data_IF_186620985856
#
_entry.id   IF_186620985856
#
_cell.length_a   1.000
_cell.length_b   1.000
_cell.length_c   1.000
_cell.angle_alpha   90.00
_cell.angle_beta   90.00
_cell.angle_gamma   90.00
#
_symmetry.space_group_name_H-M   'P 1'
#
loop_
_entity.id
_entity.type
_entity.pdbx_description
1 polymer ?
#
# COMPACT_ATOMS: atom_id res chain seq x y z
N UNK A 1 -18.84 14.71 9.92
CA UNK A 1 -18.24 13.05 10.67
C UNK A 1 -16.71 13.16 9.68
N UNK A 2 -16.13 13.69 10.64
CA UNK A 2 -14.71 14.27 10.56
C UNK A 2 -13.63 13.22 11.33
N UNK A 3 -13.09 12.32 10.50
CA UNK A 3 -12.38 11.14 10.43
C UNK A 3 -11.27 11.42 9.57
N UNK A 4 -11.70 12.17 8.54
CA UNK A 4 -10.80 12.60 7.57
C UNK A 4 -9.57 13.43 7.95
N UNK A 5 -8.66 12.79 8.67
CA UNK A 5 -7.15 13.12 8.97
C UNK A 5 -6.45 12.55 10.56
N UNK A 6 -7.50 11.29 10.83
CA UNK A 6 -6.56 10.87 11.98
C UNK A 6 -5.97 9.56 11.39
N UNK A 7 -4.91 8.88 11.95
CA UNK A 7 -4.27 7.89 11.70
C UNK A 7 -5.18 6.58 11.72
N UNK A 8 -5.31 5.51 11.45
CA UNK A 8 -6.55 4.23 11.73
C UNK A 8 -6.27 4.13 13.20
N UNK A 9 -7.56 3.55 13.65
CA UNK A 9 -7.80 3.14 14.84
C UNK A 9 -6.42 2.05 15.34
N UNK A 10 -5.30 2.51 16.44
CA UNK A 10 -4.60 1.41 16.63
C UNK A 10 -5.11 0.31 17.18
N UNK A 11 -4.81 -0.67 17.83
CA UNK A 11 -4.83 -2.23 18.49
C UNK A 11 -5.92 -1.91 19.37
N UNK A 12 -5.24 -1.05 20.43
CA UNK A 12 -6.63 -0.93 21.38
C UNK A 12 -8.17 -0.35 20.98
N UNK A 13 -7.81 1.11 20.43
CA UNK A 13 -8.71 1.57 19.81
C UNK A 13 -9.70 0.22 18.95
N UNK A 14 -9.09 -0.20 18.30
CA UNK A 14 -10.07 -1.36 16.82
C UNK A 14 -10.28 -2.54 17.77
N UNK A 15 -9.45 -3.09 18.62
CA UNK A 15 -10.13 -3.77 19.80
C UNK A 15 -11.70 -3.33 20.66
N UNK A 16 -11.46 -1.67 20.94
CA UNK A 16 -12.95 -1.26 21.40
C UNK A 16 -14.09 -1.36 20.32
N UNK A 17 -13.66 -0.82 19.55
CA UNK A 17 -14.63 -0.84 18.53
C UNK A 17 -15.34 -2.11 18.17
N UNK A 18 -14.40 -3.22 17.98
CA UNK A 18 -15.26 -4.66 18.03
C UNK A 18 -15.87 -4.67 18.93
N UNK A 19 -16.09 -4.18 20.54
CA UNK A 19 -17.30 -3.93 21.11
C UNK A 19 -18.13 -3.51 20.99
N UNK A 20 -17.61 -2.25 20.50
CA UNK A 20 -18.87 -1.20 20.53
C UNK A 20 -20.10 -1.96 19.10
N UNK A 21 -19.63 -2.53 18.40
CA UNK A 21 -19.75 -3.15 17.01
C UNK A 21 -20.93 -4.26 17.82
N UNK A 22 -20.28 -5.14 18.80
CA UNK A 22 -20.80 -6.56 19.25
C UNK A 22 -22.33 -5.55 20.00
N UNK A 23 -22.40 -4.99 20.72
CA UNK A 23 -23.47 -3.91 21.51
C UNK A 23 -24.21 -3.18 20.15
N UNK A 24 -23.86 -2.58 19.04
CA UNK A 24 -24.96 -2.29 18.21
C UNK A 24 -25.61 -3.55 17.71
N UNK A 25 -24.82 -4.49 17.31
CA UNK A 25 -25.82 -5.55 17.11
C UNK A 25 -26.93 -5.94 17.87
N UNK A 26 -26.29 -6.00 18.94
CA UNK A 26 -27.22 -6.41 19.84
C UNK A 26 -28.88 -5.66 20.06
N UNK A 27 -28.13 -4.68 19.61
CA UNK A 27 -29.41 -3.55 20.14
C UNK A 27 -29.98 -3.23 18.30
N UNK A 28 -29.92 -4.06 17.23
CA UNK A 28 -30.38 -4.09 16.05
C UNK A 28 -29.80 -3.04 15.53
N UNK A 29 -28.68 -2.27 15.62
CA UNK A 29 -28.49 -1.22 14.77
C UNK A 29 -27.18 -1.77 13.65
N UNK A 30 -28.09 -1.86 12.51
CA UNK A 30 -26.90 -2.30 11.52
C UNK A 30 -26.01 -1.60 11.17
N UNK A 31 -26.32 -0.34 10.74
CA UNK A 31 -25.66 0.69 10.36
C UNK A 31 -24.00 1.35 11.22
N UNK A 32 -24.69 1.05 12.84
CA UNK A 32 -23.91 1.46 13.56
C UNK A 32 -22.75 0.61 13.79
N UNK A 33 -23.47 -1.11 13.49
CA UNK A 33 -22.17 -1.83 13.39
C UNK A 33 -20.97 -2.15 12.05
N UNK A 34 -21.94 -1.96 10.79
CA UNK A 34 -21.09 -1.53 9.67
C UNK A 34 -19.95 -1.09 9.97
N UNK A 35 -20.60 0.59 10.48
CA UNK A 35 -19.35 1.73 10.76
C UNK A 35 -18.21 1.75 11.49
N UNK A 36 -18.88 0.86 12.27
CA UNK A 36 -17.27 0.02 13.91
C UNK A 36 -16.65 -0.80 13.08
N UNK A 37 -17.38 -2.24 12.38
CA UNK A 37 -16.24 -2.83 12.27
C UNK A 37 -15.64 -2.42 10.69
N UNK A 38 -16.11 -1.46 9.76
CA UNK A 38 -15.40 -0.67 9.15
C UNK A 38 -14.12 0.26 9.87
N UNK A 39 -14.64 0.87 10.77
CA UNK A 39 -13.22 1.61 11.32
C UNK A 39 -12.26 0.48 11.97
N UNK A 40 -12.77 -0.40 12.69
CA UNK A 40 -12.00 -1.97 12.84
C UNK A 40 -11.17 -2.32 12.33
N UNK A 41 -11.56 -2.94 11.13
CA UNK A 41 -10.63 -3.50 9.77
C UNK A 41 -10.07 -2.55 9.51
N UNK A 42 -10.28 -0.93 9.17
CA UNK A 42 -9.32 0.22 8.66
C UNK A 42 -7.82 0.17 9.52
N UNK A 43 -8.31 -0.07 11.59
CA UNK A 43 -7.34 -0.14 11.96
C UNK A 43 -6.58 -1.90 12.05
N UNK A 44 -6.59 -2.52 11.00
CA UNK A 44 -6.45 -3.81 10.81
C UNK A 44 -6.74 -5.07 12.07
N UNK A 45 -7.95 -4.60 12.60
CA UNK A 45 -7.84 -5.69 13.26
C UNK A 45 -8.78 -7.05 12.73
N UNK A 46 -7.88 -8.01 12.61
CA UNK A 46 -8.15 -9.65 12.55
C UNK A 46 -9.55 -9.90 13.10
N UNK A 47 -9.76 -9.45 14.15
CA UNK A 47 -11.35 -10.08 14.77
C UNK A 47 -12.52 -9.34 14.30
N UNK A 48 -12.20 -8.08 13.77
CA UNK A 48 -13.47 -7.55 13.09
C UNK A 48 -13.45 -7.94 11.25
N UNK A 49 -11.86 -7.66 10.92
CA UNK A 49 -12.29 -8.79 9.65
C UNK A 49 -13.05 -10.02 9.55
N UNK A 50 -12.35 -10.64 10.42
CA UNK A 50 -13.46 -12.18 10.76
C UNK A 50 -15.00 -12.24 11.01
N UNK A 51 -15.37 -11.03 11.74
CA UNK A 51 -16.60 -11.01 12.33
C UNK A 51 -17.31 -10.38 10.78
N UNK A 52 -16.42 -9.14 9.85
CA UNK A 52 -17.44 -9.34 8.16
C UNK A 52 -17.27 -10.26 7.05
N UNK A 53 -16.56 -10.72 7.57
CA UNK A 53 -16.31 -12.05 6.36
C UNK A 53 -17.08 -13.24 6.57
N UNK A 54 -18.41 -13.20 7.93
CA UNK A 54 -18.84 -14.11 8.23
C UNK A 54 -20.39 -13.66 8.59
N UNK A 55 -20.22 -12.49 7.77
CA UNK A 55 -21.80 -11.66 7.81
C UNK A 55 -22.23 -12.18 6.52
N UNK A 56 -23.44 -11.78 6.39
CA UNK A 56 -23.83 -12.04 5.18
C UNK A 56 -24.00 -10.90 3.95
N UNK A 57 -22.53 -10.14 4.02
CA UNK A 57 -22.58 -8.88 3.49
C UNK A 57 -22.10 -9.33 1.95
N UNK A 58 -21.08 -10.25 1.82
CA UNK A 58 -20.18 -10.11 0.12
C UNK A 58 -21.28 -10.36 -0.98
N UNK A 59 -22.83 -10.85 -0.85
CA UNK A 59 -23.58 -10.80 -1.71
C UNK A 59 -24.04 -9.75 -1.93
N UNK A 60 -24.20 -8.69 -0.88
CA UNK A 60 -24.72 -6.98 -1.01
C UNK A 60 -23.97 -6.12 -1.86
N UNK A 61 -24.56 -5.16 -2.37
CA UNK A 61 -24.74 -4.13 -2.89
C UNK A 61 -23.89 -3.05 -1.97
N UNK A 62 -23.50 -1.91 -2.47
CA UNK A 62 -23.01 -0.39 -2.02
C UNK A 62 -21.65 -1.22 -0.50
N UNK A 63 -22.45 -0.87 0.56
CA UNK A 63 -21.63 -0.17 1.69
C UNK A 63 -21.32 -1.23 1.92
N UNK A 64 -21.82 -2.91 2.68
CA UNK A 64 -21.68 -3.90 3.15
C UNK A 64 -20.65 -4.76 1.90
N UNK A 65 -20.83 -4.62 0.89
CA UNK A 65 -20.12 -5.66 0.05
C UNK A 65 -18.88 -5.08 0.00
N UNK A 66 -18.81 -3.41 -0.27
CA UNK A 66 -17.24 -2.89 0.18
C UNK A 66 -16.62 -3.48 1.15
N UNK A 67 -17.29 -3.17 2.40
CA UNK A 67 -16.09 -3.37 3.37
C UNK A 67 -15.98 -5.16 4.05
N UNK A 68 -16.86 -5.80 2.98
CA UNK A 68 -16.51 -7.19 2.71
C UNK A 68 -15.25 -7.72 1.99
N UNK A 69 -15.17 -6.94 1.21
CA UNK A 69 -13.96 -6.87 -0.03
C UNK A 69 -12.90 -6.18 0.75
N UNK A 70 -13.02 -4.94 1.36
CA UNK A 70 -11.88 -4.23 2.13
C UNK A 70 -11.43 -5.91 3.51
N UNK A 71 -11.82 -6.22 4.18
CA UNK A 71 -11.81 -7.65 4.73
C UNK A 71 -11.06 -8.53 4.26
N UNK A 72 -11.89 -9.48 2.98
CA UNK A 72 -11.01 -10.43 2.11
C UNK A 72 -9.82 -9.89 1.91
N UNK A 73 -9.50 -8.66 1.48
CA UNK A 73 -7.94 -8.36 0.90
C UNK A 73 -7.10 -8.26 1.69
N UNK A 74 -7.55 -7.77 3.48
CA UNK A 74 -6.87 -7.61 4.30
C UNK A 74 -6.04 -8.47 5.31
N UNK A 75 -6.96 -10.15 4.61
CA UNK A 75 -7.11 -11.44 5.32
C UNK A 75 -6.17 -12.33 4.37
N UNK A 76 -6.51 -12.23 3.38
CA UNK A 76 -6.09 -13.41 1.78
C UNK A 76 -4.91 -13.77 2.33
N UNK A 77 -4.39 -14.88 1.40
CA UNK A 77 -2.95 -15.39 1.72
C UNK A 77 -2.72 -15.22 -0.54
N UNK A 78 -3.77 -14.68 -0.55
CA UNK A 78 -3.42 -14.33 -2.47
C UNK A 78 -3.24 -12.95 -2.29
N UNK A 79 -1.85 -12.59 -2.54
CA UNK A 79 -1.45 -11.59 -2.31
C UNK A 79 -1.41 -10.89 -4.06
N UNK A 80 -1.92 -11.35 -5.21
CA UNK A 80 -2.15 -11.01 -6.45
C UNK A 80 -3.89 -10.34 -6.12
N UNK A 81 -4.57 -11.17 -5.50
CA UNK A 81 -5.73 -10.85 -5.06
C UNK A 81 -6.16 -9.73 -4.31
N UNK A 82 -4.87 -9.25 -3.63
CA UNK A 82 -4.91 -8.45 -2.92
C UNK A 82 -4.90 -6.98 -2.92
N UNK A 83 -3.72 -7.57 -4.05
CA UNK A 83 -3.78 -5.94 -5.15
C UNK A 83 -4.31 -5.56 -6.13
N UNK A 84 -4.71 -6.72 -7.13
CA UNK A 84 -6.39 -6.35 -7.48
C UNK A 84 -6.96 -5.44 -6.78
N UNK A 85 -7.59 -6.08 -5.66
CA UNK A 85 -8.41 -5.87 -5.03
C UNK A 85 -8.35 -3.90 -4.53
N UNK A 86 -6.79 -3.82 -3.93
CA UNK A 86 -6.74 -2.28 -3.86
C UNK A 86 -6.25 -1.13 -5.28
N UNK A 87 -5.95 -1.93 -6.32
CA UNK A 87 -6.62 -1.32 -7.69
C UNK A 87 -7.71 -0.98 -7.86
N UNK A 88 -8.40 -1.99 -7.70
CA UNK A 88 -10.15 -1.39 -7.79
C UNK A 88 -10.69 -0.32 -6.93
N UNK A 89 -10.19 -0.58 -5.76
CA UNK A 89 -10.58 0.66 -4.87
C UNK A 89 -9.86 2.14 -5.35
N UNK A 90 -8.92 2.01 -5.83
CA UNK A 90 -8.16 2.86 -6.38
C UNK A 90 -9.20 3.88 -7.45
N UNK A 91 -9.41 3.11 -8.62
CA UNK A 91 -9.59 3.05 -9.76
C UNK A 91 -11.37 3.66 -9.40
N UNK A 92 -12.11 3.05 -8.33
CA UNK A 92 -13.55 3.71 -8.03
C UNK A 92 -13.39 4.77 -7.18
N UNK A 93 -12.04 5.80 -7.28
CA UNK A 93 -12.01 7.09 -6.51
C UNK A 93 -11.90 6.93 -4.71
N UNK A 94 -11.83 5.61 -4.46
CA UNK A 94 -12.01 5.14 -2.92
C UNK A 94 -10.42 5.19 -2.49
N UNK A 95 -9.60 5.65 -2.75
CA UNK A 95 -8.09 5.54 -2.59
C UNK A 95 -7.37 5.33 -0.91
N UNK A 96 -8.64 5.67 -0.29
CA UNK A 96 -8.26 5.46 1.18
C UNK A 96 -8.26 3.78 1.25
N UNK A 97 -9.12 3.03 0.59
CA UNK A 97 -9.27 1.74 1.35
C UNK A 97 -8.36 0.83 0.55
N UNK A 98 -7.78 1.22 -1.23
CA UNK A 98 -6.66 0.83 -1.41
C UNK A 98 -5.24 1.11 -0.94
N UNK A 99 -4.95 2.30 -0.13
CA UNK A 99 -4.27 2.51 0.24
C UNK A 99 -4.02 1.92 1.82
N UNK A 100 -4.96 1.45 1.96
CA UNK A 100 -4.39 -0.11 3.49
C UNK A 100 -4.37 -0.88 3.13
N UNK A 101 -5.18 -1.14 1.85
CA UNK A 101 -4.65 -2.19 1.39
C UNK A 101 -2.99 -2.92 1.19
N UNK A 102 -2.75 -1.81 0.50
CA UNK A 102 -1.19 -1.50 -0.19
C UNK A 102 -0.57 -1.42 1.11
N UNK A 103 -0.58 -0.79 2.02
CA UNK A 103 -0.05 -0.38 3.40
C UNK A 103 0.31 -2.06 4.43
N UNK A 104 -0.74 -2.64 4.44
CA UNK A 104 -0.82 -3.64 5.01
C UNK A 104 0.25 -4.72 4.52
N UNK A 105 -0.13 -5.22 2.96
CA UNK A 105 1.08 -5.71 1.82
C UNK A 105 2.29 -5.09 2.33
N UNK A 106 2.64 -3.94 2.04
CA UNK A 106 3.90 -3.28 2.71
C UNK A 106 4.39 -3.37 3.85
N UNK A 107 3.55 -4.00 4.82
CA UNK A 107 4.05 -4.16 5.95
C UNK A 107 5.04 -5.70 6.34
N UNK A 108 4.80 -6.53 4.91
CA UNK A 108 5.09 -7.93 4.93
C UNK A 108 5.75 -8.05 3.24
N UNK A 109 6.66 -6.65 2.91
CA UNK A 109 6.75 -6.54 1.54
C UNK A 109 8.12 -7.49 1.54
N UNK A 110 9.00 -8.31 2.50
CA UNK A 110 9.73 -9.16 2.42
C UNK A 110 9.81 -10.60 1.86
N UNK A 111 8.20 -10.67 2.35
CA UNK A 111 7.46 -11.95 2.14
C UNK A 111 6.90 -11.79 0.66
N UNK A 112 6.56 -10.83 0.06
CA UNK A 112 6.04 -11.15 -1.05
C UNK A 112 7.08 -11.13 -1.94
N UNK A 113 6.41 -11.78 -3.30
CA UNK A 113 6.57 -11.79 -4.48
C UNK A 113 7.38 -10.87 -5.40
N UNK A 114 8.85 -11.03 -6.12
CA UNK A 114 9.22 -9.94 -6.40
C UNK A 114 8.17 -8.80 -7.42
N UNK A 115 7.58 -10.10 -8.43
CA UNK A 115 6.53 -9.30 -9.34
C UNK A 115 5.35 -8.74 -8.37
N UNK A 116 5.22 -8.61 -7.20
CA UNK A 116 3.52 -8.15 -6.43
C UNK A 116 4.69 -6.61 -5.85
N UNK A 117 5.89 -7.30 -5.32
CA UNK A 117 6.43 -5.77 -4.37
C UNK A 117 6.79 -4.74 -5.78
N UNK A 118 7.18 -5.22 -7.03
CA UNK A 118 7.11 -4.47 -8.19
C UNK A 118 6.23 -3.54 -8.33
N UNK A 119 4.68 -4.58 -8.55
CA UNK A 119 3.19 -4.15 -8.98
C UNK A 119 2.71 -2.81 -7.70
N UNK A 120 3.07 -3.30 -6.75
CA UNK A 120 2.75 -2.90 -5.63
C UNK A 120 3.45 -1.05 -5.37
N UNK A 121 4.72 -1.18 -5.86
CA UNK A 121 5.56 -0.20 -5.94
C UNK A 121 5.13 1.17 -6.43
N UNK A 122 4.94 0.33 -7.68
CA UNK A 122 4.44 1.36 -9.04
C UNK A 122 3.34 1.72 -8.64
N UNK A 123 2.12 1.37 -8.33
CA UNK A 123 0.99 1.55 -7.38
C UNK A 123 0.98 3.02 -6.51
N UNK A 124 1.70 2.06 -5.60
CA UNK A 124 2.52 3.92 -4.60
C UNK A 124 2.87 4.94 -5.28
N UNK A 125 3.61 4.43 -6.27
CA UNK A 125 4.26 5.77 -6.83
C UNK A 125 3.20 6.85 -7.37
N UNK A 126 2.52 6.14 -7.84
CA UNK A 126 1.63 6.62 -9.48
C UNK A 126 0.84 7.49 -8.56
N UNK A 127 0.13 7.01 -7.31
CA UNK A 127 -0.30 7.45 -6.06
C UNK A 127 -0.07 8.67 -5.58
N UNK A 128 1.13 8.83 -5.59
CA UNK A 128 1.94 9.75 -4.97
C UNK A 128 1.96 11.30 -5.75
N UNK A 129 2.20 10.57 -6.95
CA UNK A 129 2.11 11.69 -8.15
C UNK A 129 0.77 12.31 -8.64
N UNK A 130 -0.19 11.74 -7.93
CA UNK A 130 -1.87 12.50 -8.58
C UNK A 130 -2.38 12.58 -7.53
N UNK A 131 -1.86 12.35 -6.21
CA UNK A 131 -3.08 13.19 -4.77
C UNK A 131 -2.24 14.20 -4.59
N UNK A 132 -2.80 14.94 -4.28
CA UNK A 132 -2.98 17.19 -4.02
C UNK A 132 -2.99 17.09 -2.15
N UNK A 133 -3.78 15.80 -1.48
CA UNK A 133 -3.46 16.05 -0.21
C UNK A 133 -2.37 14.99 0.84
N UNK A 134 -2.02 15.68 1.57
CA UNK A 134 -1.00 14.82 2.40
C UNK A 134 -1.73 13.77 3.05
N UNK A 135 -1.46 12.82 2.41
CA UNK A 135 -2.21 11.21 3.01
C UNK A 135 -0.86 10.34 3.71
N UNK A 136 -1.34 10.39 5.43
CA UNK A 136 -0.42 9.85 6.56
C UNK A 136 -0.24 8.24 5.96
N UNK A 137 -0.97 7.56 4.76
CA UNK A 137 -0.85 6.54 4.66
C UNK A 137 0.13 6.62 3.80
N UNK A 138 0.79 7.67 2.85
CA UNK A 138 1.83 7.51 1.91
C UNK A 138 3.23 7.63 2.28
N UNK A 139 3.20 7.93 3.82
CA UNK A 139 4.13 8.12 4.98
C UNK A 139 4.83 7.04 5.03
N UNK A 140 3.77 5.74 5.35
CA UNK A 140 4.12 4.23 5.74
C UNK A 140 4.74 3.65 4.78
N UNK A 141 5.04 4.46 3.24
CA UNK A 141 5.99 4.05 1.99
C UNK A 141 6.99 4.77 1.90
N UNK A 142 7.58 5.77 2.78
CA UNK A 142 8.81 6.48 3.16
C UNK A 142 10.00 5.45 2.59
N UNK A 143 10.15 4.05 2.11
CA UNK A 143 11.00 3.24 1.97
C UNK A 143 11.05 3.38 0.30
N UNK A 144 10.13 4.09 0.02
CA UNK A 144 10.02 4.39 -1.82
C UNK A 144 10.71 5.55 -2.13
N UNK A 145 11.01 6.73 -0.69
CA UNK A 145 11.54 7.66 -1.29
C UNK A 145 13.61 7.70 -2.05
N UNK A 146 14.06 7.86 -2.93
CA UNK A 146 14.90 7.73 -3.64
C UNK A 146 15.88 8.86 -2.78
N UNK A 147 16.86 8.23 -1.99
CA UNK A 147 17.95 9.42 -1.51
C UNK A 147 18.69 9.93 -2.62
N UNK A 148 19.92 11.15 -2.92
CA UNK A 148 20.17 11.63 -3.62
C UNK A 148 20.93 11.51 -4.72
N UNK A 149 21.49 10.16 -3.60
CA UNK A 149 22.51 9.12 -4.24
C UNK A 149 22.36 8.57 -5.12
N UNK A 150 21.08 7.97 -4.91
CA UNK A 150 20.37 6.52 -5.71
C UNK A 150 19.76 7.54 -6.66
N UNK A 151 18.94 9.06 -6.71
CA UNK A 151 18.79 9.61 -7.78
C UNK A 151 19.75 9.75 -9.10
N UNK A 152 20.37 10.68 -8.15
CA UNK A 152 22.08 10.85 -9.33
C UNK A 152 21.85 10.01 -10.04
N UNK A 153 22.43 8.06 -9.74
CA UNK A 153 22.70 6.86 -10.20
C UNK A 153 21.59 6.93 -11.41
N UNK A 154 20.47 6.87 -10.74
CA UNK A 154 18.76 6.68 -11.58
C UNK A 154 18.92 7.68 -12.78
N UNK A 155 19.04 8.92 -12.59
CA UNK A 155 19.01 10.20 -13.45
C UNK A 155 20.24 9.59 -14.48
N UNK A 156 21.44 8.61 -14.16
CA UNK A 156 22.27 8.01 -15.36
C UNK A 156 21.77 6.99 -15.70
N UNK A 157 21.03 6.20 -15.19
CA UNK A 157 20.44 4.89 -15.99
C UNK A 157 19.26 5.56 -17.46
N UNK A 158 18.35 6.22 -16.83
CA UNK A 158 17.97 7.24 -17.73
C UNK A 158 18.49 7.63 -19.01
N UNK A 159 19.69 8.53 -19.31
CA UNK A 159 20.46 8.72 -19.74
C UNK A 159 21.23 7.64 -21.20
N UNK A 160 20.90 6.38 -20.66
CA UNK A 160 21.53 5.17 -21.07
C UNK A 160 23.21 5.09 -20.98
N UNK A 161 23.71 5.98 -19.69
CA UNK A 161 25.42 6.08 -19.19
C UNK A 161 25.46 4.10 -18.64
N UNK A 162 26.73 4.05 -19.15
CA UNK A 162 27.14 2.69 -18.44
C UNK A 162 27.54 2.70 -16.55
N UNK A 163 27.69 2.03 -16.02
CA UNK A 163 27.92 2.00 -14.82
C UNK A 163 29.20 2.31 -14.72
N UNK A 164 30.59 2.61 -16.09
CA UNK A 164 31.23 3.23 -15.93
C UNK A 164 31.42 4.55 -15.82
N UNK A 165 30.34 5.21 -16.49
CA UNK A 165 30.23 6.43 -16.99
C UNK A 165 29.71 7.01 -15.81
N UNK A 166 29.03 6.40 -15.40
CA UNK A 166 27.86 7.28 -14.06
C UNK A 166 28.61 6.95 -12.54
N UNK A 167 29.45 5.78 -12.38
CA UNK A 167 30.63 5.99 -11.23
C UNK A 167 31.99 6.94 -11.61
N UNK A 168 32.45 7.65 -12.70
CA UNK A 168 33.44 8.77 -12.79
C UNK A 168 32.28 9.94 -12.52
N UNK A 169 31.23 10.30 -13.51
CA UNK A 169 30.82 11.21 -12.86
C UNK A 169 30.25 11.76 -11.62
N UNK A 170 29.95 10.27 -10.74
CA UNK A 170 29.75 10.80 -9.19
C UNK A 170 31.19 10.77 -8.57
N UNK A 171 32.46 10.19 -9.16
CA UNK A 171 33.26 9.83 -8.48
C UNK A 171 33.60 8.94 -7.31
N UNK A 172 32.81 7.93 -7.60
CA UNK A 172 32.78 6.68 -6.93
C UNK A 172 33.19 5.50 -7.87
N UNK A 173 33.60 4.49 -7.27
CA UNK A 173 33.79 2.85 -7.95
C UNK A 173 32.74 2.30 -9.18
N UNK A 174 33.09 1.52 -9.63
CA UNK A 174 31.75 1.08 -10.37
C UNK A 174 31.02 -0.07 -9.70
N UNK A 175 31.91 -1.03 -8.82
CA UNK A 175 31.12 -1.27 -7.95
C UNK A 175 30.24 -1.03 -6.63
N UNK A 176 30.62 0.42 -6.50
CA UNK A 176 29.76 1.10 -5.78
C UNK A 176 28.18 1.37 -6.06
N UNK A 177 28.24 1.47 -7.54
CA UNK A 177 27.14 1.80 -8.42
C UNK A 177 26.59 0.64 -8.57
N UNK A 178 27.20 -0.12 -8.70
CA UNK A 178 26.34 -1.89 -8.90
C UNK A 178 25.48 -1.86 -7.80
N UNK A 179 26.26 -1.94 -6.85
CA UNK A 179 25.84 -2.13 -5.62
C UNK A 179 24.69 -1.47 -5.15
N UNK A 180 24.49 0.12 -5.54
CA UNK A 180 23.23 0.39 -5.38
C UNK A 180 22.54 0.16 -6.19
N UNK A 181 22.72 0.07 -7.63
CA UNK A 181 21.64 -0.67 -8.70
C UNK A 181 20.63 -1.97 -8.07
N UNK A 182 21.73 -2.60 -7.23
CA UNK A 182 21.30 -3.94 -6.83
C UNK A 182 20.56 -3.63 -5.52
N UNK A 183 20.49 -2.58 -4.67
CA UNK A 183 19.74 -2.35 -3.64
C UNK A 183 18.76 -2.03 -4.36
N UNK A 184 18.42 -0.58 -5.22
CA UNK A 184 17.25 -0.18 -5.81
C UNK A 184 16.46 -1.33 -6.49
N UNK A 185 17.23 -2.27 -7.15
CA UNK A 185 16.43 -3.17 -8.00
C UNK A 185 15.19 -4.20 -6.54
N UNK A 186 16.17 -4.58 -5.94
CA UNK A 186 15.91 -5.46 -4.67
C UNK A 186 14.71 -4.79 -3.75
N UNK A 187 14.53 -3.36 -3.51
CA UNK A 187 13.77 -2.44 -2.72
C UNK A 187 12.54 -2.19 -3.38
N UNK A 188 12.50 -1.79 -5.20
CA UNK A 188 11.54 -2.22 -5.84
C UNK A 188 11.16 -3.04 -6.32
N UNK A 189 11.25 -4.45 -6.38
CA UNK A 189 11.29 -5.70 -6.76
C UNK A 189 11.53 -6.06 -8.27
N UNK A 190 12.24 -5.22 -8.98
CA UNK A 190 12.72 -5.22 -10.15
C UNK A 190 13.41 -6.41 -10.82
N UNK A 191 13.17 -6.80 -11.30
CA UNK A 191 14.20 -7.72 -12.11
C UNK A 191 15.18 -7.00 -13.06
N UNK A 192 14.95 -5.93 -13.50
CA UNK A 192 16.13 -5.53 -14.35
C UNK A 192 16.18 -3.93 -14.30
N UNK A 193 17.01 -3.20 -14.50
CA UNK A 193 17.67 -1.77 -14.75
C UNK A 193 16.73 -1.23 -15.55
N UNK A 194 15.88 -2.14 -16.62
CA UNK A 194 14.57 -1.49 -17.28
C UNK A 194 13.23 -1.08 -16.99
N UNK A 195 12.94 -2.43 -15.48
CA UNK A 195 11.97 -2.40 -15.24
C UNK A 195 11.95 -0.77 -13.93
N UNK A 196 13.48 -0.82 -13.17
CA UNK A 196 13.83 0.09 -12.29
C UNK A 196 13.48 1.78 -12.92
N UNK A 197 13.84 1.60 -14.26
CA UNK A 197 13.40 2.93 -14.71
C UNK A 197 12.46 3.39 -15.74
N UNK A 198 11.67 2.26 -15.74
CA UNK A 198 9.69 2.44 -16.15
C UNK A 198 8.91 2.65 -14.92
N UNK A 199 9.50 2.43 -13.74
CA UNK A 199 8.59 3.50 -12.53
C UNK A 199 8.52 4.81 -12.42
N UNK A 200 9.25 5.37 -13.60
CA UNK A 200 9.24 6.75 -13.31
C UNK A 200 9.29 7.48 -11.96
N UNK A 201 10.36 7.29 -11.49
CA UNK A 201 10.97 7.91 -10.04
C UNK A 201 11.31 9.36 -9.78
N UNK A 202 11.99 9.51 -10.99
CA UNK A 202 12.43 10.87 -11.60
C UNK A 202 11.62 12.05 -11.73
N UNK A 203 10.25 11.75 -11.98
CA UNK A 203 9.35 12.63 -12.37
C UNK A 203 8.66 13.05 -11.18
N UNK A 204 8.46 14.38 -10.75
CA UNK A 204 8.43 15.68 -9.65
C UNK A 204 7.33 16.49 -10.77
#
# INVERSE_FOLDING_TARGET
>A
MALIGSRPADGDVASRLVVLADQAAEAEEWIQEQQLLLLATLGMSSAAAGRVLKAPWGQQSGRPGMIYMLAEALTTSDDHAALETAQVFIGAKSEHFGLVILSAMWARRDELATEVRARLAKVVLEQRQTTTEPSWILDTFSGLTLCDRERAILEGLHRGDSTRMIARALNLSPRTVEAAISKMLHRYGCASRVELTALNLLAR
#
